data_IF_857674412717
#
_entry.id   IF_857674412717
#
_cell.length_a   1.000
_cell.length_b   1.000
_cell.length_c   1.000
_cell.angle_alpha   90.00
_cell.angle_beta   90.00
_cell.angle_gamma   90.00
#
_symmetry.space_group_name_H-M   'P 1'
#
loop_
_entity.id
_entity.type
_entity.pdbx_description
1 polymer ?
#
# COMPACT_ATOMS: atom_id res chain seq x y z
N UNK A 1 -47.99 30.04 -41.95
CA UNK A 1 -46.42 30.25 -41.83
C UNK A 1 -46.18 29.26 -41.76
N UNK A 2 -45.17 28.60 -42.61
CA UNK A 2 -44.61 26.78 -42.39
C UNK A 2 -43.82 26.48 -40.91
N UNK A 3 -44.32 25.05 -40.91
CA UNK A 3 -43.28 24.29 -40.07
C UNK A 3 -42.22 23.81 -41.00
N UNK A 4 -41.17 23.59 -40.43
CA UNK A 4 -40.08 22.64 -40.59
C UNK A 4 -39.93 21.61 -40.12
N UNK A 5 -39.97 19.81 -39.96
CA UNK A 5 -39.45 19.06 -39.55
C UNK A 5 -38.09 18.65 -40.00
N UNK A 6 -37.48 18.56 -38.85
CA UNK A 6 -35.74 17.86 -39.34
C UNK A 6 -36.19 16.69 -39.28
N UNK A 7 -35.97 15.70 -39.75
CA UNK A 7 -36.45 14.20 -39.99
C UNK A 7 -34.66 13.88 -39.64
N UNK A 8 -34.36 12.62 -38.73
CA UNK A 8 -32.76 11.80 -38.79
C UNK A 8 -32.85 10.61 -39.79
N UNK A 9 -31.77 10.70 -40.50
CA UNK A 9 -31.74 9.09 -41.61
C UNK A 9 -31.78 8.14 -40.32
N UNK A 10 -31.84 6.82 -40.72
CA UNK A 10 -31.61 5.69 -40.09
C UNK A 10 -30.47 4.72 -40.75
N UNK A 11 -29.58 4.08 -39.49
CA UNK A 11 -29.31 2.98 -39.12
C UNK A 11 -28.57 2.58 -40.28
N UNK A 12 -26.96 2.05 -40.19
CA UNK A 12 -26.03 0.84 -40.60
C UNK A 12 -26.08 -0.25 -39.79
N UNK A 13 -26.31 -1.37 -39.51
CA UNK A 13 -25.78 -2.21 -39.43
C UNK A 13 -24.45 -2.94 -39.51
N UNK A 14 -22.90 -3.38 -39.32
CA UNK A 14 -22.03 -4.31 -39.63
C UNK A 14 -22.06 -5.45 -38.84
N UNK A 15 -21.48 -6.45 -39.51
CA UNK A 15 -21.67 -7.57 -39.86
C UNK A 15 -21.31 -8.19 -38.72
N UNK A 16 -22.16 -9.50 -38.33
CA UNK A 16 -21.80 -10.74 -37.27
C UNK A 16 -19.91 -11.61 -37.28
N UNK A 17 -19.67 -11.13 -36.64
CA UNK A 17 -18.42 -12.89 -36.66
C UNK A 17 -19.15 -13.86 -35.69
N UNK A 18 -19.14 -15.01 -36.57
CA UNK A 18 -19.72 -16.12 -35.75
C UNK A 18 -18.09 -17.00 -34.88
N UNK A 19 -18.47 -17.03 -33.82
CA UNK A 19 -17.50 -17.65 -33.03
C UNK A 19 -18.23 -18.75 -32.72
N UNK A 20 -17.45 -20.03 -33.28
CA UNK A 20 -18.25 -21.49 -33.23
C UNK A 20 -17.95 -22.02 -31.48
N UNK A 21 -19.16 -22.09 -31.32
CA UNK A 21 -19.20 -23.81 -30.14
C UNK A 21 -18.89 -24.49 -30.93
N UNK A 22 -17.33 -25.30 -30.10
CA UNK A 22 -16.76 -26.98 -29.97
C UNK A 22 -17.26 -26.94 -28.57
N UNK A 23 -18.07 -27.74 -27.85
CA UNK A 23 -18.05 -28.59 -27.02
C UNK A 23 -16.94 -29.82 -27.40
N UNK A 24 -16.33 -29.83 -26.12
CA UNK A 24 -15.10 -30.84 -26.08
C UNK A 24 -15.23 -31.25 -24.94
N UNK A 25 -16.12 -32.64 -25.14
CA UNK A 25 -15.96 -33.85 -24.32
C UNK A 25 -14.82 -34.66 -23.86
N UNK A 26 -14.11 -34.95 -22.90
CA UNK A 26 -13.41 -35.47 -22.97
C UNK A 26 -11.84 -35.64 -21.94
N UNK A 27 -11.88 -35.80 -20.79
CA UNK A 27 -10.78 -37.06 -20.26
C UNK A 27 -10.25 -36.97 -19.38
N UNK A 28 -10.84 -37.22 -17.63
CA UNK A 28 -9.96 -37.64 -16.75
C UNK A 28 -8.81 -38.00 -17.23
N UNK A 29 -7.94 -37.51 -16.69
CA UNK A 29 -6.35 -37.53 -16.38
C UNK A 29 -5.93 -37.56 -14.87
N UNK A 30 -6.25 -38.60 -13.82
CA UNK A 30 -5.45 -38.74 -12.69
C UNK A 30 -3.89 -38.83 -12.96
N UNK A 31 -3.60 -38.04 -12.75
CA UNK A 31 -1.91 -38.35 -12.50
C UNK A 31 -1.87 -37.37 -10.85
N UNK A 32 -1.42 -38.32 -10.44
CA UNK A 32 -0.80 -38.76 -9.20
C UNK A 32 0.53 -37.56 -9.29
N UNK A 33 0.95 -36.63 -9.48
CA UNK A 33 2.22 -36.02 -8.44
C UNK A 33 2.30 -36.11 -7.24
N UNK A 34 2.97 -36.59 -6.85
CA UNK A 34 3.62 -36.87 -5.36
C UNK A 34 3.89 -35.64 -5.43
N UNK A 35 4.04 -34.80 -4.17
CA UNK A 35 4.96 -33.35 -4.15
C UNK A 35 6.31 -34.00 -3.45
N UNK A 36 7.41 -34.57 -3.75
CA UNK A 36 8.61 -34.84 -3.06
C UNK A 36 8.45 -33.16 -1.65
N UNK A 37 8.91 -33.90 -0.58
CA UNK A 37 8.66 -33.51 0.44
C UNK A 37 10.18 -32.62 0.50
N UNK A 38 9.92 -31.48 0.06
CA UNK A 38 11.37 -30.96 -0.05
C UNK A 38 11.34 -30.20 1.10
N UNK A 39 12.05 -30.31 2.44
CA UNK A 39 12.86 -30.07 3.26
C UNK A 39 13.97 -29.67 2.76
N UNK A 40 14.53 -28.64 2.48
CA UNK A 40 16.08 -27.99 2.42
C UNK A 40 15.36 -26.83 2.15
N UNK A 41 16.40 -26.09 3.23
CA UNK A 41 16.66 -24.50 3.46
C UNK A 41 16.73 -23.22 2.02
N UNK A 42 15.93 -23.04 1.66
CA UNK A 42 16.40 -21.81 0.60
C UNK A 42 16.72 -20.43 1.36
N UNK A 43 17.56 -20.36 1.46
CA UNK A 43 18.07 -19.08 1.73
C UNK A 43 17.34 -18.00 0.48
N UNK A 44 15.96 -17.23 1.13
CA UNK A 44 15.59 -16.39 0.39
C UNK A 44 15.76 -15.22 -0.27
N UNK A 45 16.95 -15.22 -0.87
CA UNK A 45 17.08 -14.47 -2.01
C UNK A 45 16.18 -12.92 -2.52
N UNK A 46 14.83 -13.12 -1.75
CA UNK A 46 14.14 -12.20 -1.84
C UNK A 46 14.28 -10.93 -2.01
N UNK A 47 14.08 -10.16 -2.88
CA UNK A 47 15.08 -8.70 -2.29
C UNK A 47 14.43 -8.20 -0.97
N UNK A 48 15.25 -7.72 -0.36
CA UNK A 48 15.47 -7.63 1.30
C UNK A 48 14.92 -6.48 1.59
N UNK A 49 13.92 -6.51 2.39
CA UNK A 49 13.00 -5.26 2.41
C UNK A 49 13.76 -4.84 3.48
N UNK A 50 14.73 -3.70 3.01
CA UNK A 50 15.67 -3.01 4.64
C UNK A 50 15.13 -1.88 4.96
N UNK A 51 14.07 -2.62 6.42
CA UNK A 51 13.63 -1.70 7.21
C UNK A 51 14.76 -1.05 8.51
N UNK A 52 14.59 -0.11 9.11
CA UNK A 52 15.46 0.27 9.85
C UNK A 52 14.94 -0.47 10.85
N UNK A 53 16.12 -1.00 11.95
CA UNK A 53 15.73 -1.59 13.32
C UNK A 53 14.51 -0.83 13.93
N UNK A 54 13.49 -1.62 14.86
CA UNK A 54 12.61 -1.39 15.35
C UNK A 54 12.64 -1.29 16.71
N UNK A 55 12.28 -0.05 17.65
CA UNK A 55 13.10 0.11 18.76
C UNK A 55 12.02 0.44 19.68
N UNK A 56 11.69 -0.58 21.53
CA UNK A 56 10.88 0.00 22.13
C UNK A 56 10.96 1.36 22.69
N UNK A 57 10.00 1.89 22.95
CA UNK A 57 10.07 3.21 24.20
C UNK A 57 9.07 3.01 25.27
N UNK A 58 9.34 3.74 26.53
CA UNK A 58 8.76 3.76 27.52
C UNK A 58 7.30 4.07 27.55
N UNK A 59 7.05 4.47 26.68
CA UNK A 59 5.68 5.36 26.34
C UNK A 59 4.74 4.25 24.64
N UNK A 60 3.53 4.04 25.05
CA UNK A 60 3.10 3.38 23.46
C UNK A 60 3.15 4.32 22.53
N UNK A 61 4.06 4.00 21.63
CA UNK A 61 3.76 5.16 20.22
C UNK A 61 2.55 5.18 19.29
N UNK A 62 2.38 6.66 19.43
CA UNK A 62 1.07 7.00 18.88
C UNK A 62 1.12 7.52 17.34
N UNK A 63 0.93 6.82 16.37
CA UNK A 63 1.15 6.66 15.01
C UNK A 63 -0.11 7.62 14.77
N UNK A 64 -1.40 7.51 15.22
CA UNK A 64 -2.58 8.54 14.78
C UNK A 64 -2.19 9.99 14.87
N UNK A 65 -3.31 10.19 13.95
CA UNK A 65 -3.36 11.96 14.06
C UNK A 65 -2.86 12.78 13.23
N UNK A 66 -2.63 13.55 12.97
CA UNK A 66 -2.63 14.70 12.10
C UNK A 66 -0.87 15.09 11.61
N UNK A 67 -0.37 14.94 11.05
CA UNK A 67 1.10 15.51 10.47
C UNK A 67 1.26 16.18 9.50
N UNK A 68 1.87 17.11 9.71
CA UNK A 68 2.41 18.17 9.10
C UNK A 68 4.03 18.19 8.56
N UNK A 69 4.08 17.75 6.94
CA UNK A 69 5.51 17.87 6.78
C UNK A 69 5.62 17.87 5.11
N UNK A 70 6.59 17.20 4.39
CA UNK A 70 6.66 16.96 3.30
C UNK A 70 7.39 15.37 2.97
N UNK A 71 7.09 14.63 1.53
CA UNK A 71 7.38 13.41 1.05
C UNK A 71 8.54 13.80 -0.45
N UNK A 72 9.67 13.90 0.00
CA UNK A 72 10.54 13.94 -1.27
C UNK A 72 10.43 15.56 -1.88
N UNK A 73 10.22 16.57 -0.68
CA UNK A 73 10.39 18.04 -0.88
C UNK A 73 8.48 18.02 -1.33
N UNK A 74 7.98 17.50 -1.25
CA UNK A 74 6.21 17.89 -1.82
C UNK A 74 5.58 17.90 -0.37
N UNK A 75 5.72 19.08 0.21
CA UNK A 75 4.81 19.71 1.56
C UNK A 75 3.34 19.59 0.88
N UNK A 76 2.66 18.78 2.28
CA UNK A 76 1.10 17.79 2.46
C UNK A 76 1.37 17.85 3.93
N UNK A 77 -0.13 16.92 4.53
CA UNK A 77 -0.20 16.20 5.55
C UNK A 77 -0.59 14.98 5.64
N UNK A 78 -0.53 14.09 6.29
CA UNK A 78 -0.53 13.17 6.44
C UNK A 78 -1.84 12.37 7.61
N UNK A 79 -2.28 12.35 7.44
CA UNK A 79 -3.42 11.76 8.26
C UNK A 79 -3.60 10.59 8.39
N UNK A 80 -3.33 9.98 9.85
CA UNK A 80 -3.39 8.54 10.41
C UNK A 80 -4.51 8.28 10.72
N UNK A 81 -5.01 7.22 10.63
CA UNK A 81 -6.31 6.69 11.66
C UNK A 81 -6.60 5.41 11.25
N UNK A 82 -7.07 4.74 12.59
CA UNK A 82 -6.98 3.38 12.98
C UNK A 82 -8.07 2.60 12.49
N UNK A 83 -7.65 1.21 12.33
CA UNK A 83 -8.61 0.21 11.87
C UNK A 83 -8.71 -0.67 12.80
N UNK A 84 -7.69 -1.21 13.34
CA UNK A 84 -7.63 -2.23 14.40
C UNK A 84 -6.34 -2.14 15.50
N UNK A 85 -5.92 -2.67 16.41
CA UNK A 85 -4.73 -2.30 17.10
C UNK A 85 -3.64 -2.92 16.82
N UNK A 86 -3.76 -2.80 15.69
CA UNK A 86 -1.94 -3.33 14.97
C UNK A 86 -2.11 -2.59 13.30
N UNK A 87 -3.17 -2.18 12.74
CA UNK A 87 -3.62 -1.66 11.40
C UNK A 87 -3.75 -0.15 11.55
N UNK A 88 -3.08 0.37 10.76
CA UNK A 88 -3.88 1.92 10.15
C UNK A 88 -4.15 2.15 9.19
N UNK A 89 -5.07 3.46 8.47
CA UNK A 89 -5.00 3.22 7.17
C UNK A 89 -3.90 5.13 7.57
N UNK A 90 -3.73 5.29 5.79
CA UNK A 90 -3.12 6.82 5.88
C UNK A 90 -3.75 7.49 4.91
N UNK A 91 -3.71 8.74 4.52
CA UNK A 91 -3.28 9.27 3.79
C UNK A 91 -2.45 10.86 3.73
N UNK A 92 -2.33 10.80 2.54
CA UNK A 92 -1.03 12.26 2.73
C UNK A 92 -1.37 12.63 1.22
N UNK A 93 -1.78 13.90 1.42
CA UNK A 93 -2.08 15.02 0.93
C UNK A 93 -1.36 16.03 0.42
N UNK A 94 -0.89 16.64 -1.17
CA UNK A 94 -0.17 17.57 -0.50
C UNK A 94 -0.53 18.81 -0.76
N UNK A 95 -0.12 20.07 -0.48
CA UNK A 95 -0.86 21.26 -0.03
C UNK A 95 -1.54 21.79 -1.30
N UNK A 96 -1.05 21.87 -2.66
CA UNK A 96 -2.16 22.10 -3.72
C UNK A 96 -3.15 20.68 -3.97
N UNK A 97 -3.47 19.74 -3.44
CA UNK A 97 -4.11 18.74 -3.45
C UNK A 97 -3.86 17.96 -4.80
N UNK A 98 -2.50 18.01 -5.59
CA UNK A 98 -1.92 17.09 -6.72
C UNK A 98 -1.74 15.67 -6.43
N UNK A 99 -1.27 15.57 -5.47
CA UNK A 99 -0.78 14.31 -5.30
C UNK A 99 -1.40 14.05 -3.68
N UNK A 100 -2.08 12.79 -3.94
CA UNK A 100 -2.44 11.64 -2.77
C UNK A 100 -1.71 10.38 -3.02
N UNK A 101 -1.07 9.73 -1.68
CA UNK A 101 -0.96 9.12 -1.45
C UNK A 101 -1.70 7.94 -0.30
N UNK A 102 -2.37 7.16 -0.98
CA UNK A 102 -3.15 5.96 0.40
C UNK A 102 -2.23 5.22 0.74
N UNK A 103 -2.43 4.97 2.11
CA UNK A 103 -1.36 4.25 2.96
C UNK A 103 -2.46 2.70 3.45
N UNK A 104 -1.79 1.51 3.76
CA UNK A 104 -2.46 0.68 4.62
C UNK A 104 -1.03 0.25 5.54
N UNK A 105 -0.93 0.77 6.77
CA UNK A 105 -0.11 0.44 7.86
C UNK A 105 0.09 -0.57 8.66
N UNK A 106 1.21 -1.32 8.92
CA UNK A 106 1.31 -2.39 10.01
C UNK A 106 1.95 -1.98 10.95
N UNK A 107 2.02 -1.67 12.34
CA UNK A 107 2.10 -1.45 13.63
C UNK A 107 3.61 -2.67 13.83
N UNK A 108 5.10 -2.33 13.77
CA UNK A 108 5.75 -3.55 14.42
C UNK A 108 5.97 -3.46 15.85
N UNK A 109 6.03 -5.00 16.15
CA UNK A 109 6.00 -5.41 17.22
C UNK A 109 7.66 -6.19 17.46
N UNK A 110 8.01 -6.02 19.17
CA UNK A 110 9.32 -6.62 19.55
C UNK A 110 9.16 -7.27 20.75
N UNK A 111 9.45 -8.47 20.21
CA UNK A 111 9.02 -9.74 21.51
C UNK A 111 10.31 -9.26 22.52
N UNK A 112 10.00 -9.36 23.61
CA UNK A 112 10.31 -9.47 24.57
C UNK A 112 11.46 -10.18 25.83
N UNK A 113 12.36 -9.95 26.56
CA UNK A 113 12.94 -11.71 26.98
C UNK A 113 11.97 -12.64 27.62
N UNK A 114 10.96 -11.56 28.38
CA UNK A 114 10.09 -12.12 29.45
C UNK A 114 9.05 -12.80 27.84
N UNK A 115 8.90 -12.85 27.01
CA UNK A 115 8.10 -13.25 25.73
C UNK A 115 6.69 -12.69 26.15
N UNK A 116 7.07 -11.05 26.07
CA UNK A 116 5.92 -10.33 25.78
C UNK A 116 6.14 -9.61 24.61
N UNK A 117 4.86 -9.44 23.68
CA UNK A 117 5.37 -8.80 22.59
C UNK A 117 4.84 -7.22 23.11
N UNK A 118 5.66 -5.83 22.56
CA UNK A 118 5.70 -4.80 22.86
C UNK A 118 5.50 -4.26 21.68
N UNK A 119 4.59 -2.82 21.69
CA UNK A 119 4.12 -2.10 20.41
C UNK A 119 5.91 -1.35 20.06
N UNK A 120 6.46 -1.05 19.06
CA UNK A 120 7.62 -0.53 18.75
C UNK A 120 7.69 1.29 17.63
N UNK A 121 8.77 1.69 17.75
CA UNK A 121 8.60 3.02 17.22
C UNK A 121 8.32 2.88 15.75
N UNK A 122 8.12 1.80 15.19
CA UNK A 122 7.78 1.55 13.34
C UNK A 122 6.61 0.90 13.19
N UNK A 123 6.32 1.70 11.99
CA UNK A 123 5.52 0.81 11.00
C UNK A 123 5.48 0.45 9.22
N UNK A 124 5.16 -0.59 9.18
CA UNK A 124 5.47 -0.76 7.85
C UNK A 124 4.38 -0.21 6.83
N UNK A 125 4.72 -0.12 5.66
CA UNK A 125 3.23 0.53 5.20
C UNK A 125 3.12 -0.43 3.06
N UNK A 126 2.26 -0.59 2.71
CA UNK A 126 1.87 -0.17 1.29
C UNK A 126 1.24 1.20 0.88
N UNK A 127 1.59 1.49 -0.48
CA UNK A 127 0.98 2.87 -0.57
C UNK A 127 0.60 2.73 -2.28
N UNK A 128 -0.25 3.73 -2.47
CA UNK A 128 -0.78 3.83 -4.07
C UNK A 128 -0.66 5.39 -4.10
N UNK A 129 -0.81 5.95 -5.43
CA UNK A 129 -0.72 7.21 -5.93
C UNK A 129 -2.32 7.56 -6.69
N UNK A 130 -3.50 6.78 -6.87
CA UNK A 130 -4.63 7.00 -7.82
C UNK A 130 -4.14 6.82 -9.42
N UNK A 131 -3.51 6.55 -9.52
CA UNK A 131 -2.52 6.90 -11.06
C UNK A 131 -2.42 5.30 -11.12
N UNK A 132 -2.33 4.53 -10.22
CA UNK A 132 -1.60 2.96 -10.49
C UNK A 132 -0.88 2.06 -10.48
N UNK A 133 0.36 4.00 -9.56
CA UNK A 133 1.51 3.45 -9.09
C UNK A 133 1.38 2.73 -7.64
N UNK A 134 2.13 2.13 -7.34
CA UNK A 134 2.14 1.43 -6.03
C UNK A 134 3.51 0.91 -5.35
N UNK A 135 3.87 0.68 -4.32
CA UNK A 135 4.69 0.17 -3.33
C UNK A 135 4.80 -0.18 -1.57
N UNK A 136 6.00 -0.23 -1.38
CA UNK A 136 6.13 -0.22 0.44
C UNK A 136 6.89 0.99 0.67
N UNK A 137 7.14 1.23 2.38
CA UNK A 137 8.05 1.89 2.87
C UNK A 137 7.62 1.69 4.38
N UNK A 138 8.15 2.31 5.12
CA UNK A 138 8.35 2.68 6.47
C UNK A 138 8.31 3.88 7.34
N UNK A 139 7.77 4.19 8.65
CA UNK A 139 8.11 5.27 9.48
C UNK A 139 8.15 4.71 10.47
N UNK A 140 8.80 5.57 11.00
CA UNK A 140 9.77 5.66 12.37
C UNK A 140 8.99 6.88 13.09
N UNK A 141 8.46 6.81 14.47
CA UNK A 141 8.06 7.69 15.34
C UNK A 141 9.27 8.23 15.79
N UNK A 142 9.46 9.05 16.61
CA UNK A 142 10.50 9.73 17.90
C UNK A 142 10.09 9.26 19.06
N UNK A 143 10.97 9.13 19.73
CA UNK A 143 10.63 9.18 21.69
C UNK A 143 9.65 10.06 22.09
N UNK A 144 9.91 11.23 21.47
CA UNK A 144 8.75 12.17 21.97
C UNK A 144 7.19 12.23 21.63
N UNK A 145 6.74 11.34 20.47
CA UNK A 145 5.96 10.73 20.05
C UNK A 145 5.52 12.30 18.92
N UNK A 146 7.00 13.18 18.54
CA UNK A 146 6.31 14.63 18.14
C UNK A 146 6.98 14.42 16.86
N UNK A 147 7.62 13.22 15.83
CA UNK A 147 8.30 13.46 14.35
C UNK A 147 7.94 12.14 13.64
N UNK A 148 7.35 12.31 12.56
CA UNK A 148 7.60 11.04 12.01
C UNK A 148 9.02 10.96 10.83
N UNK A 149 9.74 10.10 10.47
CA UNK A 149 10.60 10.12 9.67
C UNK A 149 10.36 8.57 8.84
N UNK A 150 10.91 8.50 7.47
CA UNK A 150 10.46 7.22 6.67
C UNK A 150 10.77 7.36 5.22
N UNK A 151 10.82 6.04 4.45
CA UNK A 151 11.21 5.95 2.98
C UNK A 151 10.31 5.15 2.55
N UNK A 152 10.13 5.39 0.85
CA UNK A 152 9.49 4.17 0.31
C UNK A 152 10.05 4.32 -0.84
N UNK A 153 9.64 3.07 -1.32
CA UNK A 153 10.07 2.61 -2.58
C UNK A 153 9.16 1.65 -3.88
N UNK A 154 9.06 1.50 -4.73
CA UNK A 154 7.95 1.26 -5.63
C UNK A 154 8.10 -0.42 -5.62
N UNK A 155 6.93 -0.97 -6.50
CA UNK A 155 6.95 -2.67 -5.57
C UNK A 155 7.12 -3.19 -4.60
N UNK A 156 8.76 -4.30 -4.68
CA UNK A 156 9.05 -4.20 -3.30
C UNK A 156 10.07 -3.65 -2.27
N UNK A 157 10.64 -2.69 -3.31
CA UNK A 157 11.85 -1.85 -2.62
C UNK A 157 10.90 -1.18 -1.31
N UNK A 158 11.64 -0.76 -0.73
CA UNK A 158 11.30 0.00 0.77
C UNK A 158 11.70 1.46 0.67
N UNK A 159 12.67 1.80 -0.03
CA UNK A 159 13.77 2.81 -0.47
C UNK A 159 14.09 3.02 -1.51
N UNK A 160 14.47 4.50 -1.96
CA UNK A 160 14.76 5.36 -2.98
C UNK A 160 13.83 5.48 -3.76
N UNK A 161 12.73 5.58 -3.89
CA UNK A 161 11.51 6.82 -4.17
C UNK A 161 11.67 8.18 -3.51
N UNK A 162 12.56 8.56 -2.22
CA UNK A 162 11.91 9.50 -1.61
C UNK A 162 12.17 9.55 -0.12
N UNK A 163 12.03 10.42 0.95
CA UNK A 163 12.06 10.65 2.09
C UNK A 163 10.52 11.05 2.99
N UNK A 164 10.45 10.12 3.84
CA UNK A 164 9.27 11.13 4.62
C UNK A 164 9.72 11.80 5.72
N UNK A 165 9.18 12.87 6.12
CA UNK A 165 9.53 13.87 7.15
C UNK A 165 8.28 14.43 7.46
N UNK A 166 7.64 14.73 8.48
CA UNK A 166 6.80 14.81 9.53
C UNK A 166 6.79 15.55 11.14
N UNK A 167 6.18 16.35 11.16
CA UNK A 167 5.84 17.09 12.86
C UNK A 167 4.60 16.56 12.95
N UNK A 168 3.96 16.54 14.27
CA UNK A 168 2.49 16.70 14.73
C UNK A 168 2.05 17.88 14.60
N UNK A 169 0.59 18.46 13.98
CA UNK A 169 0.19 19.29 13.99
C UNK A 169 -0.36 20.02 15.05
N UNK A 170 -0.50 19.42 15.89
CA UNK A 170 -1.24 19.89 17.19
C UNK A 170 -0.32 20.11 18.45
N UNK A 171 1.62 20.44 18.09
CA UNK A 171 2.28 20.52 18.85
C UNK A 171 2.65 22.34 19.16
#
# INVERSE_FOLDING_TARGET
MSAAHIASPPRRPKPRARVSSRVLVGALALVSLGCPLSGTGGTSNGPRSNYPPASVYEIDPQFSGEWVGDVDGLRGTLNIGELDDRAFFGSFVTRDNATEYTLLLEHSYVDTEDGVEVPSNRVTFTWQDGLGSRGKGWLLINREDTALTGSFGYGVATEGLGEWSFVRADL
#
